data_IF_544033964899
#
_entry.id   IF_544033964899
#
_cell.length_a   1.000
_cell.length_b   1.000
_cell.length_c   1.000
_cell.angle_alpha   90.00
_cell.angle_beta   90.00
_cell.angle_gamma   90.00
#
_symmetry.space_group_name_H-M   'P 1'
#
loop_
_entity.id
_entity.type
_entity.pdbx_description
1 polymer ?
#
# COMPACT_ATOMS: atom_id res chain seq x y z
N UNK A 1 11.36 -9.73 31.50
CA UNK A 1 9.49 -9.78 31.44
C UNK A 1 8.78 -11.06 31.53
N UNK A 2 7.78 -10.59 32.67
CA UNK A 2 6.66 -11.74 33.23
C UNK A 2 5.39 -11.74 32.17
N UNK A 3 5.07 -12.72 31.85
CA UNK A 3 3.65 -12.79 31.28
C UNK A 3 3.55 -13.82 29.75
N UNK A 4 2.94 -13.68 29.38
CA UNK A 4 2.51 -14.66 27.87
C UNK A 4 3.32 -13.74 26.78
N UNK A 5 3.79 -14.42 25.73
CA UNK A 5 4.33 -13.48 24.29
C UNK A 5 3.86 -12.66 24.04
N UNK A 6 2.45 -12.97 24.04
CA UNK A 6 1.34 -11.96 23.69
C UNK A 6 1.24 -10.63 24.65
N UNK A 7 1.46 -10.85 25.65
CA UNK A 7 0.95 -9.77 26.76
C UNK A 7 2.34 -8.65 26.97
N UNK A 8 3.64 -9.96 26.75
CA UNK A 8 4.71 -8.76 26.22
C UNK A 8 5.02 -8.24 25.47
N UNK A 9 4.94 -8.66 24.07
CA UNK A 9 4.62 -7.50 22.60
C UNK A 9 3.47 -6.68 22.66
N UNK A 10 2.47 -6.64 23.61
CA UNK A 10 1.45 -5.56 23.40
C UNK A 10 1.92 -4.54 24.72
N UNK A 11 2.32 -5.01 25.51
CA UNK A 11 3.49 -3.98 26.86
C UNK A 11 4.39 -3.31 26.04
N UNK A 12 5.66 -4.17 25.36
CA UNK A 12 6.42 -3.20 24.52
C UNK A 12 5.93 -2.13 23.88
N UNK A 13 4.77 -2.28 22.48
CA UNK A 13 3.86 -1.84 21.71
C UNK A 13 3.37 -0.44 22.40
N UNK A 14 3.02 -0.88 23.33
CA UNK A 14 1.83 0.60 24.01
C UNK A 14 3.48 1.47 25.06
N UNK A 15 3.96 0.91 25.45
CA UNK A 15 4.72 1.63 26.58
C UNK A 15 5.69 2.26 26.07
N UNK A 16 6.32 1.72 24.67
CA UNK A 16 7.54 2.35 24.18
C UNK A 16 7.20 3.30 23.54
N UNK A 17 6.11 4.21 23.30
CA UNK A 17 5.62 5.21 22.34
C UNK A 17 6.31 4.63 20.83
N UNK A 18 6.31 3.63 20.48
CA UNK A 18 6.77 2.96 18.90
C UNK A 18 5.02 3.59 18.35
N UNK A 19 4.11 3.86 18.44
CA UNK A 19 2.82 4.23 17.66
C UNK A 19 2.49 5.28 18.14
N UNK A 20 2.40 6.06 17.47
CA UNK A 20 1.90 7.59 17.10
C UNK A 20 0.65 7.56 16.32
N UNK A 21 -0.52 7.36 16.06
CA UNK A 21 -1.98 7.37 14.98
C UNK A 21 -2.02 9.31 15.11
N UNK A 22 -2.42 9.63 14.27
CA UNK A 22 -3.11 10.77 14.00
C UNK A 22 -1.50 11.74 13.90
N UNK A 23 -0.25 11.63 13.74
CA UNK A 23 0.83 12.18 13.75
C UNK A 23 1.12 12.05 11.71
N UNK A 24 1.58 13.21 11.24
CA UNK A 24 1.94 12.97 10.08
C UNK A 24 3.29 12.19 9.74
N UNK A 25 3.13 11.09 9.09
CA UNK A 25 4.41 10.19 9.04
C UNK A 25 5.15 11.42 7.61
N UNK A 26 4.38 12.15 7.11
CA UNK A 26 5.19 13.08 6.08
C UNK A 26 6.14 14.68 6.80
N UNK A 27 5.61 14.44 7.75
CA UNK A 27 6.23 15.69 8.69
C UNK A 27 7.28 15.32 9.43
N UNK A 28 6.95 13.61 10.04
CA UNK A 28 8.11 13.13 11.11
C UNK A 28 9.10 12.97 9.98
N UNK A 29 8.93 12.25 8.63
CA UNK A 29 10.45 12.31 7.07
C UNK A 29 10.88 13.57 7.25
N UNK A 30 10.32 14.68 7.01
CA UNK A 30 10.91 15.87 6.74
C UNK A 30 11.77 16.29 7.98
N UNK A 31 11.17 16.29 9.22
CA UNK A 31 12.61 16.49 10.91
C UNK A 31 13.29 15.55 10.70
N UNK A 32 13.02 14.24 10.44
CA UNK A 32 13.96 13.27 10.35
C UNK A 32 15.24 13.56 9.18
N UNK A 33 14.94 13.96 7.98
CA UNK A 33 16.04 14.88 6.98
C UNK A 33 16.46 15.94 7.67
N UNK A 34 16.32 16.44 8.24
CA UNK A 34 16.77 17.83 8.99
C UNK A 34 17.95 17.84 9.74
N UNK A 35 17.44 16.49 10.49
CA UNK A 35 18.22 15.70 11.38
C UNK A 35 19.92 14.93 10.73
N UNK A 36 19.54 14.71 9.91
CA UNK A 36 20.53 14.24 8.52
C UNK A 36 20.70 12.63 8.49
N UNK A 37 18.84 12.59 8.51
CA UNK A 37 19.07 11.63 7.63
C UNK A 37 18.62 10.95 6.03
N UNK A 38 20.04 10.76 5.76
CA UNK A 38 19.86 10.36 3.95
C UNK A 38 19.51 9.60 3.38
N UNK A 39 19.33 8.18 4.10
CA UNK A 39 18.98 7.53 3.38
C UNK A 39 17.19 6.60 3.96
N UNK A 40 17.15 5.66 3.27
CA UNK A 40 16.06 5.37 3.57
C UNK A 40 15.48 3.97 5.53
N UNK A 41 17.34 3.65 5.33
CA UNK A 41 17.86 2.69 6.22
C UNK A 41 17.41 3.83 7.58
N UNK A 42 18.01 4.93 7.44
CA UNK A 42 18.04 6.49 8.69
C UNK A 42 16.95 7.03 8.45
N UNK A 43 16.23 7.03 7.94
CA UNK A 43 14.68 7.28 7.96
C UNK A 43 14.23 6.34 9.16
N UNK A 44 14.31 5.24 8.64
CA UNK A 44 13.57 3.88 9.04
C UNK A 44 14.25 3.94 10.80
N UNK A 45 14.78 4.30 11.22
CA UNK A 45 15.69 4.34 12.49
C UNK A 45 14.98 5.41 13.08
N UNK A 46 14.81 6.55 12.87
CA UNK A 46 13.79 7.64 13.16
C UNK A 46 12.25 7.41 13.22
N UNK A 47 11.77 6.83 12.46
CA UNK A 47 10.39 7.10 12.79
C UNK A 47 9.58 6.16 12.93
N UNK A 48 8.54 6.29 13.51
CA UNK A 48 7.80 5.51 14.48
C UNK A 48 6.51 5.04 13.22
N UNK A 49 5.41 4.31 13.93
CA UNK A 49 4.10 3.61 13.21
C UNK A 49 3.54 4.55 13.29
N UNK A 50 2.78 5.20 12.18
CA UNK A 50 1.58 6.63 12.17
C UNK A 50 0.16 5.80 11.73
N UNK A 51 0.39 4.37 11.70
CA UNK A 51 -1.32 4.30 11.09
C UNK A 51 -1.70 2.97 11.36
N UNK A 52 -3.21 2.30 12.11
CA UNK A 52 -3.09 1.77 12.71
C UNK A 52 -3.05 0.38 11.77
N UNK A 53 -3.64 0.48 10.60
CA UNK A 53 -2.91 -0.96 9.73
C UNK A 53 -1.48 -1.36 9.78
N UNK A 54 -0.89 -0.60 9.77
CA UNK A 54 0.95 -0.87 10.03
C UNK A 54 0.68 -1.13 11.24
N UNK A 55 0.46 -0.33 12.38
CA UNK A 55 0.60 -1.22 13.74
C UNK A 55 0.08 -2.54 14.09
N UNK A 56 -1.44 -3.12 13.19
CA UNK A 56 -1.82 -4.14 13.46
C UNK A 56 -0.46 -5.42 12.41
N UNK A 57 -0.41 -5.29 11.02
CA UNK A 57 0.28 -6.15 10.59
C UNK A 57 2.00 -6.13 11.43
N UNK A 58 2.35 -5.08 11.85
CA UNK A 58 3.54 -5.48 12.34
C UNK A 58 3.52 -6.03 13.74
N UNK A 59 2.46 -6.06 14.60
CA UNK A 59 2.06 -6.14 15.45
C UNK A 59 1.96 -8.12 15.45
N UNK A 60 1.60 -8.70 14.87
CA UNK A 60 1.20 -9.61 14.59
C UNK A 60 2.93 -10.58 13.91
N UNK A 61 3.30 -9.72 13.14
CA UNK A 61 4.79 -10.14 12.68
C UNK A 61 5.36 -10.54 14.17
N UNK A 62 5.47 -9.61 15.03
CA UNK A 62 5.88 -9.74 16.07
C UNK A 62 5.58 -10.39 17.26
N UNK A 63 4.16 -11.32 17.26
CA UNK A 63 3.50 -12.11 17.73
C UNK A 63 4.13 -13.28 17.10
N UNK A 64 3.54 -13.54 15.85
CA UNK A 64 4.38 -14.67 14.92
C UNK A 64 6.25 -14.78 15.53
N UNK A 65 7.15 -14.04 15.22
CA UNK A 65 8.20 -14.30 15.71
C UNK A 65 8.21 -14.75 17.21
N UNK A 66 7.66 -14.20 18.10
CA UNK A 66 7.82 -14.36 19.59
C UNK A 66 7.57 -15.31 19.88
N UNK A 67 5.95 -16.33 19.20
CA UNK A 67 5.58 -17.49 19.37
C UNK A 67 6.82 -18.96 18.71
N UNK A 68 7.44 -18.47 17.53
CA UNK A 68 8.45 -19.33 16.91
C UNK A 68 9.33 -19.21 17.75
N UNK A 69 9.96 -18.09 18.63
CA UNK A 69 11.29 -17.64 19.20
C UNK A 69 10.93 -18.61 20.23
N UNK A 70 9.94 -18.75 20.89
CA UNK A 70 9.32 -19.79 22.31
C UNK A 70 9.08 -21.08 21.95
N UNK A 71 9.09 -21.39 20.86
CA UNK A 71 8.93 -22.89 20.37
C UNK A 71 9.71 -23.65 19.82
N UNK A 72 10.72 -22.93 19.10
CA UNK A 72 12.10 -23.36 18.61
C UNK A 72 13.16 -23.36 19.54
N UNK A 73 13.05 -21.96 19.92
CA UNK A 73 14.52 -21.48 20.61
C UNK A 73 14.16 -21.58 22.11
N UNK A 74 12.99 -21.85 22.80
CA UNK A 74 12.52 -22.16 23.91
C UNK A 74 13.06 -20.66 24.86
N UNK A 75 13.22 -19.53 24.15
CA UNK A 75 12.70 -18.13 24.75
C UNK A 75 11.78 -17.59 24.74
N UNK A 76 11.32 -17.37 26.10
CA UNK A 76 9.90 -16.74 27.09
C UNK A 76 10.22 -15.53 26.97
N UNK A 77 10.62 -14.57 26.90
CA UNK A 77 11.12 -13.31 27.40
C UNK A 77 11.75 -12.30 26.43
N UNK A 78 10.53 -11.57 25.74
CA UNK A 78 11.19 -10.50 24.18
C UNK A 78 12.38 -9.83 24.96
N UNK A 79 12.79 -9.66 26.36
CA UNK A 79 14.11 -8.61 26.46
C UNK A 79 15.29 -9.40 25.89
N UNK A 80 14.80 -10.94 25.64
CA UNK A 80 16.48 -11.58 25.41
C UNK A 80 16.40 -11.72 23.80
N UNK A 81 15.52 -11.15 23.14
CA UNK A 81 15.67 -11.47 21.64
C UNK A 81 16.98 -10.57 21.30
N UNK A 82 17.50 -11.36 20.28
CA UNK A 82 19.00 -11.01 19.80
C UNK A 82 18.91 -10.62 18.41
N UNK A 83 19.88 -10.03 17.61
CA UNK A 83 19.70 -10.54 16.25
C UNK A 83 19.92 -11.63 15.61
N UNK A 84 20.62 -12.65 16.06
CA UNK A 84 21.06 -14.30 15.47
C UNK A 84 19.37 -14.70 15.77
N UNK A 85 18.67 -14.26 17.00
CA UNK A 85 17.34 -14.94 16.67
C UNK A 85 16.61 -14.52 15.60
N UNK A 86 16.64 -13.15 15.25
CA UNK A 86 15.63 -12.67 14.48
C UNK A 86 16.27 -13.41 12.99
N UNK A 87 17.37 -13.43 12.98
CA UNK A 87 18.46 -14.43 11.64
C UNK A 87 17.79 -15.57 11.30
N UNK A 88 17.63 -16.42 12.75
CA UNK A 88 17.23 -17.81 12.74
C UNK A 88 15.68 -17.84 12.09
N UNK A 89 14.78 -16.93 12.70
CA UNK A 89 13.40 -16.54 12.39
C UNK A 89 13.14 -16.58 11.09
N UNK A 90 13.58 -15.67 10.65
CA UNK A 90 14.37 -15.36 8.64
C UNK A 90 14.63 -16.44 7.65
N UNK A 91 15.42 -17.30 8.45
CA UNK A 91 15.55 -18.36 7.41
C UNK A 91 14.76 -19.23 7.44
N UNK A 92 13.91 -19.21 9.01
CA UNK A 92 13.20 -20.40 8.96
C UNK A 92 12.03 -19.97 7.78
N UNK A 93 11.52 -18.57 7.42
CA UNK A 93 10.41 -18.22 6.44
C UNK A 93 11.18 -18.21 4.79
N UNK A 94 12.39 -18.09 5.02
CA UNK A 94 12.97 -18.55 3.37
C UNK A 94 12.62 -20.18 3.38
N UNK A 95 12.83 -20.75 4.66
CA UNK A 95 13.12 -22.17 3.91
C UNK A 95 11.18 -22.87 4.10
N UNK A 96 10.32 -21.70 4.66
CA UNK A 96 8.88 -22.38 4.19
C UNK A 96 9.00 -21.43 2.88
N UNK A 97 9.65 -20.72 1.83
CA UNK A 97 8.92 -20.39 0.74
C UNK A 97 8.20 -19.47 0.35
N UNK A 98 7.96 -18.93 1.21
CA UNK A 98 7.17 -17.21 1.37
C UNK A 98 7.64 -16.17 0.33
N UNK A 99 6.64 -15.73 -0.02
CA UNK A 99 6.56 -14.76 -1.58
C UNK A 99 8.14 -13.35 -0.79
N UNK A 100 8.76 -12.96 -1.68
CA UNK A 100 9.81 -12.12 -1.31
C UNK A 100 9.31 -11.19 -0.45
N UNK A 101 8.15 -10.06 -1.43
CA UNK A 101 7.13 -9.11 -0.62
C UNK A 101 6.52 -9.61 0.74
N UNK A 102 6.34 -10.96 1.03
CA UNK A 102 5.67 -10.99 2.18
C UNK A 102 7.16 -11.23 3.23
N UNK A 103 8.13 -11.79 3.21
CA UNK A 103 9.63 -11.20 3.25
C UNK A 103 10.08 -9.79 3.57
N UNK A 104 10.00 -9.36 3.04
CA UNK A 104 10.33 -7.96 3.19
C UNK A 104 9.80 -6.89 4.09
N UNK A 105 8.15 -7.31 4.10
CA UNK A 105 7.28 -6.79 5.21
C UNK A 105 7.66 -7.22 6.35
N UNK A 106 8.18 -8.27 6.60
CA UNK A 106 8.04 -8.91 7.94
C UNK A 106 9.39 -8.58 8.34
N UNK A 107 10.53 -8.25 7.88
CA UNK A 107 11.83 -7.66 7.46
C UNK A 107 11.73 -6.34 8.38
N UNK A 108 11.08 -5.34 7.93
CA UNK A 108 10.33 -4.19 7.98
C UNK A 108 9.48 -4.17 9.76
N UNK A 109 8.72 -4.92 9.71
CA UNK A 109 8.57 -5.36 10.99
C UNK A 109 8.57 -6.01 12.24
N UNK A 110 10.20 -6.58 11.89
CA UNK A 110 10.83 -6.91 12.68
C UNK A 110 12.15 -5.50 13.17
N UNK A 111 12.58 -5.06 11.96
CA UNK A 111 13.49 -3.67 12.23
C UNK A 111 13.01 -2.44 12.74
N UNK A 112 11.11 -2.80 12.93
CA UNK A 112 10.76 -1.33 14.35
C UNK A 112 9.73 -2.23 15.44
N UNK A 113 10.30 -3.90 15.59
CA UNK A 113 10.24 -4.27 16.86
C UNK A 113 11.62 -3.77 17.25
N UNK A 114 12.90 -3.89 16.70
CA UNK A 114 14.36 -3.48 17.48
C UNK A 114 13.92 -1.79 18.27
N UNK A 115 13.50 -0.95 17.33
CA UNK A 115 13.43 0.19 17.58
C UNK A 115 12.18 0.28 19.07
N UNK A 116 11.23 -0.37 18.81
CA UNK A 116 9.95 -0.66 20.10
C UNK A 116 10.98 -1.15 21.59
N UNK A 117 11.63 -2.40 21.35
CA UNK A 117 12.51 -2.81 22.26
C UNK A 117 13.88 -1.72 22.86
N UNK A 118 14.22 -0.86 21.88
CA UNK A 118 15.63 0.01 22.49
C UNK A 118 14.87 1.21 22.79
N UNK A 119 13.62 1.80 22.72
CA UNK A 119 12.49 3.06 23.22
C UNK A 119 12.09 2.27 24.66
N UNK A 120 11.55 1.20 24.55
CA UNK A 120 11.64 0.50 25.95
C UNK A 120 12.50 0.20 27.25
N UNK A 121 13.82 -0.18 26.46
CA UNK A 121 14.81 -0.09 27.31
C UNK A 121 15.14 1.08 28.09
N UNK A 122 15.35 2.03 27.16
CA UNK A 122 15.80 3.48 27.39
C UNK A 122 14.73 3.77 28.66
N UNK A 123 13.12 3.76 28.56
CA UNK A 123 12.05 4.24 29.51
C UNK A 123 12.08 3.74 30.62
N UNK A 124 12.66 2.05 30.97
CA UNK A 124 13.22 1.23 32.18
C UNK A 124 14.39 1.48 32.37
N UNK A 125 15.38 2.29 32.14
CA UNK A 125 16.10 2.65 32.45
C UNK A 125 17.51 1.38 32.38
N UNK A 126 17.02 0.65 31.31
CA UNK A 126 17.92 -0.57 30.91
C UNK A 126 19.16 -0.10 29.78
N UNK A 127 20.20 -0.70 30.15
CA UNK A 127 21.55 -0.53 29.35
C UNK A 127 21.20 -1.50 27.85
N UNK A 128 20.49 -2.15 27.87
CA UNK A 128 20.27 -3.52 26.95
C UNK A 128 20.08 -2.48 25.56
N UNK A 129 21.09 -2.84 24.13
CA UNK A 129 20.82 -2.39 22.66
C UNK A 129 20.40 -3.44 22.54
N UNK A 130 19.04 -3.65 21.59
CA UNK A 130 18.95 -4.37 20.35
C UNK A 130 19.36 -4.15 18.82
N UNK A 131 19.95 -4.96 18.15
CA UNK A 131 20.04 -4.66 17.01
C UNK A 131 19.97 -6.04 15.87
N UNK A 132 18.84 -6.00 15.37
CA UNK A 132 18.45 -6.95 14.38
C UNK A 132 18.59 -6.20 12.83
N UNK A 133 18.67 -5.32 12.76
CA UNK A 133 18.94 -4.79 11.56
C UNK A 133 20.30 -5.26 10.74
N UNK A 134 21.57 -5.62 11.10
CA UNK A 134 22.37 -6.39 10.91
C UNK A 134 21.50 -7.83 10.83
N UNK A 135 21.15 -8.71 11.48
CA UNK A 135 20.82 -9.51 10.78
C UNK A 135 20.03 -9.63 9.68
N UNK A 136 19.04 -8.77 9.86
CA UNK A 136 18.12 -8.81 8.56
C UNK A 136 18.90 -8.46 7.44
N UNK A 137 20.03 -7.60 7.56
CA UNK A 137 20.93 -7.08 6.10
C UNK A 137 21.68 -8.42 5.73
N UNK A 138 22.23 -9.02 6.33
CA UNK A 138 22.35 -11.19 5.61
C UNK A 138 21.67 -11.50 5.24
N UNK A 139 20.41 -11.61 6.10
CA UNK A 139 19.71 -12.91 5.31
C UNK A 139 18.79 -12.57 3.98
N UNK A 140 18.39 -10.81 3.77
CA UNK A 140 17.79 -10.48 2.73
C UNK A 140 18.66 -10.66 1.29
N UNK A 141 20.16 -10.70 1.47
CA UNK A 141 20.64 -11.20 0.14
C UNK A 141 20.42 -12.46 -0.06
N UNK A 142 20.53 -13.22 0.16
CA UNK A 142 20.10 -14.91 0.48
C UNK A 142 18.17 -14.86 -0.02
N UNK A 143 17.61 -14.15 0.67
CA UNK A 143 16.00 -13.97 0.35
C UNK A 143 15.89 -13.62 -1.36
N UNK A 144 16.66 -12.45 -1.37
CA UNK A 144 16.66 -12.54 -3.17
C UNK A 144 16.97 -13.13 -4.14
N UNK A 145 17.66 -14.26 -4.02
CA UNK A 145 17.71 -15.48 -4.65
C UNK A 145 16.72 -16.20 -4.98
N UNK A 146 16.95 -16.51 -3.72
CA UNK A 146 16.02 -17.79 -3.49
C UNK A 146 14.36 -17.65 -3.69
N UNK A 147 13.89 -16.48 -3.05
CA UNK A 147 12.25 -16.74 -3.13
C UNK A 147 11.63 -15.93 -4.12
N UNK A 148 10.14 -16.33 -4.24
CA UNK A 148 9.69 -16.16 -5.61
C UNK A 148 9.16 -14.60 -5.46
N UNK A 149 10.15 -14.10 -6.69
CA UNK A 149 10.05 -12.41 -6.74
C UNK A 149 8.67 -12.10 -8.06
N UNK A 150 8.31 -12.91 -8.43
CA UNK A 150 7.31 -12.81 -9.35
C UNK A 150 6.42 -12.25 -9.30
N UNK A 151 6.07 -11.24 -9.64
CA UNK A 151 4.73 -10.12 -9.95
C UNK A 151 3.71 -10.45 -10.42
N UNK A 152 2.85 -11.25 -10.31
CA UNK A 152 1.45 -11.73 -11.29
C UNK A 152 0.65 -10.48 -11.49
N UNK A 153 0.01 -10.30 -13.06
CA UNK A 153 -0.49 -9.12 -13.11
C UNK A 153 -1.92 -9.16 -12.03
N UNK A 154 -2.65 -7.73 -11.72
CA UNK A 154 -3.91 -8.25 -11.15
C UNK A 154 -5.01 -7.42 -12.14
N UNK A 155 -4.45 -6.90 -13.47
CA UNK A 155 -5.62 -6.60 -14.64
C UNK A 155 -6.32 -7.57 -14.45
N UNK A 156 -7.66 -6.85 -15.03
CA UNK A 156 -9.03 -8.05 -15.16
C UNK A 156 -9.04 -7.97 -16.78
N UNK A 157 -9.07 -9.49 -17.18
CA UNK A 157 -8.93 -9.95 -18.69
C UNK A 157 -10.08 -9.03 -19.47
N UNK A 158 -11.29 -8.61 -18.86
CA UNK A 158 -12.36 -7.77 -19.45
C UNK A 158 -13.21 -7.17 -18.31
N UNK A 159 -12.12 -5.77 -18.27
CA UNK A 159 -12.66 -4.72 -17.14
C UNK A 159 -14.05 -4.13 -17.94
N UNK A 160 -14.48 -4.33 -18.70
CA UNK A 160 -15.81 -3.35 -19.22
C UNK A 160 -16.67 -4.61 -19.05
N UNK A 161 -16.31 -5.61 -18.79
CA UNK A 161 -17.56 -6.40 -18.51
C UNK A 161 -17.75 -7.03 -17.34
N UNK A 162 -17.06 -6.92 -16.85
CA UNK A 162 -16.78 -7.08 -15.29
C UNK A 162 -17.77 -5.65 -14.74
N UNK A 163 -17.36 -4.76 -15.34
CA UNK A 163 -18.10 -3.13 -14.44
C UNK A 163 -19.48 -3.45 -15.11
N UNK A 164 -19.77 -3.75 -16.37
CA UNK A 164 -21.04 -3.98 -16.99
C UNK A 164 -22.18 -5.34 -16.09
N UNK A 165 -20.82 -6.01 -15.49
CA UNK A 165 -21.88 -7.49 -15.00
C UNK A 165 -22.26 -6.88 -13.40
N UNK A 166 -21.45 -5.58 -12.98
CA UNK A 166 -22.20 -5.00 -11.26
C UNK A 166 -23.54 -4.73 -11.21
N UNK A 167 -24.41 -4.89 -10.99
CA UNK A 167 -25.98 -4.49 -10.69
C UNK A 167 -25.76 -3.33 -10.30
N UNK A 168 -25.52 -2.75 -9.16
CA UNK A 168 -25.91 -1.41 -8.50
C UNK A 168 -24.87 -0.54 -9.34
N UNK A 169 -25.92 0.66 -10.14
CA UNK A 169 -25.33 1.65 -10.84
C UNK A 169 -24.09 2.79 -9.95
N UNK A 170 -24.42 2.87 -8.78
CA UNK A 170 -23.42 3.45 -7.77
C UNK A 170 -22.12 2.82 -7.88
N UNK A 171 -22.14 1.56 -8.12
CA UNK A 171 -21.06 0.72 -7.42
C UNK A 171 -20.23 0.74 -8.77
N UNK A 172 -20.97 0.62 -9.74
CA UNK A 172 -20.55 0.97 -11.55
C UNK A 172 -19.34 1.65 -11.37
N UNK A 173 -20.38 3.02 -10.77
CA UNK A 173 -19.71 4.34 -11.44
C UNK A 173 -18.71 4.55 -10.46
N UNK A 174 -18.80 3.70 -9.54
CA UNK A 174 -17.37 3.82 -8.46
C UNK A 174 -16.05 2.88 -8.84
N UNK A 175 -16.59 1.74 -10.05
CA UNK A 175 -15.60 1.08 -11.10
C UNK A 175 -15.31 1.66 -11.87
N UNK A 176 -15.98 2.74 -13.00
CA UNK A 176 -15.76 3.22 -13.64
C UNK A 176 -14.74 4.10 -13.70
N UNK A 177 -14.84 4.62 -12.52
CA UNK A 177 -13.88 5.78 -11.70
C UNK A 177 -12.10 5.21 -11.79
N UNK A 178 -12.31 4.22 -10.86
CA UNK A 178 -11.25 3.21 -10.92
C UNK A 178 -10.36 2.99 -12.01
N UNK A 179 -11.44 2.07 -13.21
CA UNK A 179 -10.63 1.81 -14.36
C UNK A 179 -10.27 3.04 -15.11
N UNK A 180 -11.29 4.06 -15.38
CA UNK A 180 -10.74 5.21 -16.30
C UNK A 180 -10.17 6.23 -15.80
N UNK A 181 -9.86 6.85 -14.62
CA UNK A 181 -9.00 7.56 -13.79
C UNK A 181 -7.35 6.85 -13.18
N UNK A 182 -7.85 5.67 -13.06
CA UNK A 182 -6.82 5.19 -12.26
C UNK A 182 -6.94 5.57 -10.61
N UNK A 183 -7.97 5.88 -10.15
CA UNK A 183 -8.35 6.44 -8.65
C UNK A 183 -8.28 5.25 -7.73
N UNK A 184 -7.70 5.28 -6.53
CA UNK A 184 -7.92 4.15 -5.57
C UNK A 184 -8.96 4.22 -5.25
N UNK A 185 -9.63 3.17 -4.19
CA UNK A 185 -11.41 3.02 -3.50
C UNK A 185 -10.99 4.12 -2.84
N UNK A 186 -10.17 4.72 -1.68
CA UNK A 186 -10.10 5.49 -0.95
C UNK A 186 -10.52 6.80 -1.49
N UNK A 187 -10.04 7.32 -2.70
CA UNK A 187 -9.66 8.39 -3.59
C UNK A 187 -11.08 8.48 -4.00
N UNK A 188 -11.82 7.80 -4.38
CA UNK A 188 -13.29 7.55 -5.29
C UNK A 188 -14.07 8.22 -3.82
N UNK A 189 -13.90 7.28 -2.80
CA UNK A 189 -14.74 7.62 -1.61
C UNK A 189 -14.59 8.81 -1.12
N UNK A 190 -13.53 9.87 -1.05
CA UNK A 190 -13.20 11.36 -0.93
C UNK A 190 -14.11 12.30 -1.96
N UNK A 191 -14.64 11.67 -3.09
CA UNK A 191 -14.96 12.87 -4.40
C UNK A 191 -16.30 13.31 -3.39
N UNK A 192 -15.89 14.99 -3.07
CA UNK A 192 -16.71 15.63 -3.01
C UNK A 192 -17.78 16.78 -4.08
N UNK A 193 -18.47 17.52 -4.29
CA UNK A 193 -19.18 17.98 -5.86
C UNK A 193 -17.71 19.43 -6.08
N UNK A 194 -17.11 19.86 -4.98
CA UNK A 194 -16.08 20.60 -5.03
C UNK A 194 -14.89 20.61 -6.08
N UNK A 195 -14.93 18.75 -6.04
CA UNK A 195 -13.70 18.33 -6.58
C UNK A 195 -13.70 18.01 -7.95
N UNK A 196 -15.37 18.51 -8.64
CA UNK A 196 -15.61 18.00 -10.24
C UNK A 196 -15.05 19.52 -10.81
N UNK A 197 -14.25 19.16 -11.56
CA UNK A 197 -12.98 20.42 -12.06
C UNK A 197 -13.91 20.91 -13.87
N UNK A 198 -14.91 20.05 -14.75
CA UNK A 198 -15.58 20.57 -15.33
C UNK A 198 -15.24 18.76 -16.71
N UNK A 199 -15.90 19.67 -17.51
CA UNK A 199 -15.77 18.97 -19.16
C UNK A 199 -14.83 19.64 -19.83
N UNK A 200 -13.05 19.09 -19.92
CA UNK A 200 -12.16 19.63 -21.29
C UNK A 200 -11.61 18.71 -21.70
N UNK A 201 -10.35 19.49 -22.58
CA UNK A 201 -9.63 18.18 -23.98
C UNK A 201 -8.34 17.99 -22.84
N UNK A 202 -8.65 16.60 -22.90
CA UNK A 202 -7.09 16.05 -22.22
C UNK A 202 -5.92 16.54 -23.33
N UNK A 203 -4.75 16.82 -22.71
CA UNK A 203 -3.67 17.68 -23.66
C UNK A 203 -2.91 17.36 -24.58
N UNK A 204 -3.22 15.86 -23.78
CA UNK A 204 -1.84 14.42 -24.70
C UNK A 204 -3.21 14.02 -25.68
N UNK A 205 -4.19 13.69 -25.68
CA UNK A 205 -5.29 12.92 -26.82
C UNK A 205 -6.20 13.78 -27.99
N UNK A 206 -6.59 15.16 -27.07
CA UNK A 206 -7.41 15.95 -27.70
C UNK A 206 -8.76 15.33 -27.51
N UNK A 207 -8.95 14.05 -26.42
CA UNK A 207 -10.47 13.78 -26.01
C UNK A 207 -10.77 14.92 -25.07
N UNK A 208 -12.41 14.67 -25.20
CA UNK A 208 -13.04 15.63 -24.33
C UNK A 208 -13.05 14.57 -22.95
N UNK A 209 -12.86 14.81 -21.86
CA UNK A 209 -12.96 14.27 -20.70
C UNK A 209 -13.62 15.14 -19.31
N UNK A 210 -14.31 14.37 -18.55
CA UNK A 210 -14.46 15.18 -17.29
C UNK A 210 -13.01 14.66 -15.97
N UNK A 211 -12.98 16.11 -15.77
CA UNK A 211 -12.10 16.19 -14.77
C UNK A 211 -12.51 16.39 -12.93
N UNK A 212 -11.71 15.04 -12.63
CA UNK A 212 -12.10 15.16 -11.19
C UNK A 212 -10.91 15.33 -10.13
N UNK A 213 -10.99 16.11 -9.15
CA UNK A 213 -9.14 16.07 -8.45
C UNK A 213 -9.95 15.66 -7.09
N UNK A 214 -8.88 14.49 -6.87
CA UNK A 214 -8.30 13.36 -5.62
C UNK A 214 -7.54 13.28 -4.69
N UNK A 215 -8.23 13.17 -3.75
CA UNK A 215 -6.43 13.46 -2.37
C UNK A 215 -6.22 11.86 -1.90
N UNK A 216 -4.61 11.93 -2.62
CA UNK A 216 -4.09 10.48 -2.64
C UNK A 216 -4.00 10.52 -1.25
N UNK A 217 -2.42 9.56 -1.01
CA UNK A 217 -1.73 9.05 0.24
C UNK A 217 -0.75 10.11 0.56
N UNK A 218 -0.78 10.95 2.00
CA UNK A 218 -0.37 11.89 2.65
C UNK A 218 -0.47 13.17 1.88
N UNK A 219 -1.73 13.22 1.58
CA UNK A 219 -2.05 14.72 1.35
C UNK A 219 -2.05 15.16 -0.20
N UNK A 220 -1.45 14.68 -1.27
CA UNK A 220 -1.06 14.65 -2.32
C UNK A 220 -2.75 14.83 -3.11
N UNK A 221 -2.56 15.73 -3.87
CA UNK A 221 -3.58 16.62 -4.73
C UNK A 221 -3.33 16.16 -6.25
N UNK A 222 -4.58 15.37 -7.09
CA UNK A 222 -3.95 15.38 -8.34
C UNK A 222 -5.20 15.02 -9.07
N UNK A 223 -5.60 15.81 -10.49
CA UNK A 223 -6.94 15.59 -11.09
C UNK A 223 -6.72 14.21 -11.88
N UNK A 224 -7.70 13.42 -11.98
CA UNK A 224 -8.06 12.28 -12.88
C UNK A 224 -9.09 12.81 -13.51
N UNK A 225 -8.67 11.71 -15.52
CA UNK A 225 -9.70 11.92 -15.99
C UNK A 225 -10.72 10.53 -16.42
N UNK A 226 -11.75 11.26 -16.61
CA UNK A 226 -13.36 10.31 -16.67
C UNK A 226 -13.52 10.12 -18.13
N UNK A 227 -14.00 9.30 -18.40
CA UNK A 227 -15.11 9.77 -19.79
C UNK A 227 -16.46 10.41 -19.02
N UNK A 228 -16.99 11.51 -20.64
CA UNK A 228 -18.37 12.56 -19.88
C UNK A 228 -19.40 11.60 -19.51
N UNK A 229 -19.80 10.41 -20.00
CA UNK A 229 -20.34 9.86 -19.42
C UNK A 229 -20.47 9.90 -17.83
N UNK A 230 -19.34 9.08 -17.24
CA UNK A 230 -19.01 8.15 -16.14
C UNK A 230 -19.12 9.83 -14.99
N UNK A 231 -18.24 11.02 -15.70
CA UNK A 231 -18.78 12.23 -15.57
C UNK A 231 -19.80 12.86 -14.65
N UNK A 232 -20.55 12.79 -15.71
CA UNK A 232 -21.92 12.82 -15.53
C UNK A 232 -22.79 12.25 -14.09
N UNK A 233 -22.16 10.92 -14.65
CA UNK A 233 -22.83 10.18 -13.38
C UNK A 233 -22.73 10.28 -12.12
N UNK A 234 -21.26 10.92 -11.98
CA UNK A 234 -20.39 11.24 -10.68
C UNK A 234 -21.13 12.43 -10.29
N UNK A 235 -21.59 13.46 -11.11
CA UNK A 235 -22.13 14.74 -11.20
C UNK A 235 -23.12 14.60 -10.51
N UNK A 236 -24.40 13.78 -10.97
CA UNK A 236 -25.71 13.07 -10.23
C UNK A 236 -25.81 13.08 -8.97
N UNK A 237 -24.67 11.85 -8.71
CA UNK A 237 -24.40 11.01 -7.67
C UNK A 237 -24.04 12.34 -6.53
N UNK A 238 -23.13 12.95 -6.50
CA UNK A 238 -22.37 14.75 -5.45
C UNK A 238 -24.01 15.55 -5.66
N UNK A 239 -24.56 15.38 -6.38
CA UNK A 239 -25.79 16.90 -6.62
C UNK A 239 -26.56 15.78 -5.53
N UNK A 240 -26.99 14.95 -5.29
CA UNK A 240 -28.15 14.20 -4.54
C UNK A 240 -27.51 14.13 -3.46
N UNK A 241 -26.47 13.79 -2.83
CA UNK A 241 -25.31 12.75 -1.69
C UNK A 241 -24.26 13.76 -1.57
N UNK A 242 -24.15 14.85 -1.77
CA UNK A 242 -23.07 15.76 -1.39
C UNK A 242 -21.90 15.13 -1.90
N UNK A 243 -21.32 14.09 -1.58
CA UNK A 243 -20.29 12.98 -1.86
C UNK A 243 -20.46 11.22 -2.22
N UNK A 244 -19.15 10.80 -2.59
CA UNK A 244 -19.45 9.78 -3.03
C UNK A 244 -19.23 8.67 -1.59
N UNK A 245 -19.35 8.81 -0.18
CA UNK A 245 -19.33 8.02 0.01
C UNK A 245 -19.69 6.42 0.15
N UNK A 246 -19.50 5.31 0.66
CA UNK A 246 -19.91 3.89 0.32
C UNK A 246 -19.51 3.04 1.24
N UNK A 247 -20.21 2.01 1.15
CA UNK A 247 -19.21 0.62 2.31
C UNK A 247 -18.40 -0.02 1.08
N UNK A 248 -17.31 -0.07 1.87
CA UNK A 248 -16.18 -0.41 0.78
C UNK A 248 -15.64 -1.88 0.56
N UNK A 249 -16.69 -2.62 1.91
CA UNK A 249 -16.82 -3.66 2.16
C UNK A 249 -17.79 -4.57 0.47
N UNK A 250 -19.13 -3.64 1.30
CA UNK A 250 -19.90 -4.04 0.05
C UNK A 250 -19.39 -3.70 -1.65
N UNK A 251 -19.35 -2.59 -1.75
CA UNK A 251 -18.23 -2.79 -3.27
C UNK A 251 -17.70 -4.01 -3.65
N UNK A 252 -16.63 -4.11 -2.63
CA UNK A 252 -15.70 -5.91 -2.91
C UNK A 252 -16.66 -6.98 -3.03
N UNK A 253 -17.70 -6.82 -2.54
CA UNK A 253 -18.81 -8.00 -2.33
C UNK A 253 -19.15 -7.59 -4.12
N UNK A 254 -19.44 -6.61 -4.55
CA UNK A 254 -20.57 -6.53 -5.55
C UNK A 254 -19.22 -7.31 -6.67
N UNK A 255 -17.79 -6.54 -6.93
CA UNK A 255 -16.76 -6.46 -7.54
C UNK A 255 -16.80 -8.53 -7.89
N UNK A 256 -16.99 -8.57 -6.35
CA UNK A 256 -16.34 -10.28 -6.67
C UNK A 256 -17.50 -11.16 -7.33
N UNK A 257 -19.06 -10.53 -6.92
CA UNK A 257 -20.10 -11.31 -7.73
C UNK A 257 -19.37 -10.80 -9.25
N UNK A 258 -19.43 -9.53 -9.98
CA UNK A 258 -19.58 -9.12 -11.14
C UNK A 258 -18.26 -10.24 -11.71
N UNK A 259 -17.23 -10.21 -10.74
CA UNK A 259 -16.40 -11.02 -11.85
C UNK A 259 -16.53 -12.78 -11.53
N UNK A 260 -17.36 -13.45 -10.67
CA UNK A 260 -18.11 -14.67 -11.04
C UNK A 260 -18.91 -14.68 -12.20
N UNK A 261 -19.52 -13.55 -12.60
CA UNK A 261 -21.14 -13.75 -13.40
C UNK A 261 -20.18 -12.83 -14.86
N UNK A 262 -19.11 -12.82 -14.89
CA UNK A 262 -18.48 -12.52 -16.39
C UNK A 262 -17.56 -13.31 -16.13
N UNK A 263 -17.10 -14.34 -16.02
CA UNK A 263 -15.87 -15.92 -15.66
C UNK A 263 -14.94 -15.54 -15.45
N UNK A 264 -14.66 -14.01 -14.53
CA UNK A 264 -12.72 -13.56 -14.07
C UNK A 264 -12.89 -14.15 -13.00
N UNK A 265 -11.37 -14.30 -12.50
CA UNK A 265 -10.74 -13.91 -11.22
C UNK A 265 -10.72 -12.61 -10.72
N UNK A 266 -11.45 -12.82 -9.36
CA UNK A 266 -11.19 -11.48 -8.84
C UNK A 266 -9.96 -11.31 -8.27
N UNK A 267 -9.57 -10.47 -8.49
CA UNK A 267 -8.09 -9.32 -8.31
C UNK A 267 -8.71 -8.22 -6.82
N UNK A 268 -9.75 -8.31 -7.18
CA UNK A 268 -10.28 -6.59 -6.13
C UNK A 268 -10.39 -5.35 -6.76
N UNK A 269 -10.41 -4.40 -6.48
CA UNK A 269 -10.79 -3.27 -6.90
C UNK A 269 -9.49 -2.55 -7.32
N UNK A 270 -7.89 -2.93 -7.15
CA UNK A 270 -6.63 -2.35 -7.74
C UNK A 270 -6.59 -3.24 -8.79
N UNK A 271 -6.72 -4.17 -8.74
CA UNK A 271 -7.13 -4.82 -10.71
C UNK A 271 -7.75 -3.61 -11.57
N UNK A 272 -8.71 -2.95 -11.50
CA UNK A 272 -9.22 -1.68 -12.42
C UNK A 272 -8.41 -0.91 -12.41
N UNK A 273 -7.31 -0.49 -11.57
CA UNK A 273 -6.05 0.29 -11.59
C UNK A 273 -5.45 -0.61 -12.43
N UNK A 274 -5.11 -1.42 -12.32
CA UNK A 274 -3.77 -2.36 -13.56
C UNK A 274 -4.23 -1.59 -14.63
N UNK A 275 -5.74 -2.71 -15.18
CA UNK A 275 -5.95 -2.25 -16.52
C UNK A 275 -6.06 -0.52 -16.46
N UNK A 276 -6.23 0.55 -15.88
CA UNK A 276 -6.13 1.70 -16.34
C UNK A 276 -4.66 2.08 -17.04
N UNK A 277 -3.49 1.40 -16.02
CA UNK A 277 -2.08 1.58 -16.53
C UNK A 277 -1.74 1.22 -17.86
N UNK A 278 -2.96 -0.32 -18.13
CA UNK A 278 -2.33 -0.86 -19.43
C UNK A 278 -3.05 -0.22 -20.64
N UNK A 279 -4.41 0.62 -20.21
CA UNK A 279 -5.13 0.77 -21.18
C UNK A 279 -4.65 2.47 -21.56
N UNK A 280 -4.15 2.97 -20.35
CA UNK A 280 -3.15 4.68 -20.72
C UNK A 280 -2.23 4.37 -21.21
N UNK A 281 -0.98 3.67 -21.19
CA UNK A 281 0.04 3.18 -22.15
C UNK A 281 -0.24 3.05 -23.63
N UNK A 282 -1.42 2.37 -23.94
CA UNK A 282 -2.21 1.83 -25.38
C UNK A 282 -2.26 2.94 -25.84
N UNK A 283 -3.37 3.98 -25.24
CA UNK A 283 -3.70 4.91 -25.67
C UNK A 283 -2.73 6.25 -25.85
N UNK A 284 -2.08 6.50 -24.93
CA UNK A 284 -0.78 7.33 -25.47
C UNK A 284 0.78 7.02 -26.17
N UNK A 285 0.46 5.34 -27.06
CA UNK A 285 1.36 4.73 -27.50
C UNK A 285 0.45 4.85 -29.03
N UNK A 286 -0.70 5.23 -29.07
CA UNK A 286 -1.59 5.00 -30.18
C UNK A 286 -2.13 6.54 -30.53
N UNK A 287 -1.51 7.28 -29.85
CA UNK A 287 -2.34 9.23 -29.85
C UNK A 287 -1.26 10.38 -29.85
N UNK A 288 -0.01 9.36 -29.23
CA UNK A 288 1.14 10.44 -28.85
C UNK A 288 2.71 9.80 -29.29
N UNK A 289 3.53 11.28 -29.32
CA UNK A 289 4.94 10.94 -29.70
C UNK A 289 6.07 10.43 -28.59
N UNK A 290 5.23 10.42 -27.52
CA UNK A 290 6.24 10.24 -26.27
C UNK A 290 7.12 8.95 -26.46
N UNK A 291 8.32 8.96 -26.01
CA UNK A 291 9.04 7.82 -25.49
C UNK A 291 8.10 6.95 -24.56
N UNK A 292 9.37 5.74 -24.23
CA UNK A 292 8.26 5.22 -23.52
C UNK A 292 8.66 5.33 -21.77
N UNK A 293 9.80 5.88 -21.72
CA UNK A 293 9.69 6.91 -20.16
C UNK A 293 9.17 7.52 -19.78
N UNK A 294 8.79 8.50 -20.64
CA UNK A 294 7.69 9.78 -20.99
C UNK A 294 6.55 9.30 -20.94
N UNK A 295 5.85 7.78 -21.33
CA UNK A 295 4.53 7.53 -21.05
C UNK A 295 4.78 6.81 -19.47
N UNK A 296 5.76 6.08 -19.33
CA UNK A 296 5.75 5.56 -17.97
C UNK A 296 5.48 6.76 -16.42
N UNK A 297 5.97 7.63 -17.05
CA UNK A 297 5.77 9.11 -15.92
C UNK A 297 4.78 9.58 -15.80
N UNK A 298 4.41 10.17 -16.96
CA UNK A 298 2.56 10.75 -17.13
C UNK A 298 1.67 9.85 -16.38
N UNK A 299 1.69 7.67 -17.10
CA UNK A 299 0.93 7.43 -16.21
C UNK A 299 1.21 7.21 -14.91
N UNK A 300 2.67 7.52 -14.36
CA UNK A 300 2.77 7.47 -12.92
C UNK A 300 2.41 8.70 -12.37
N UNK A 301 2.12 9.99 -13.26
CA UNK A 301 1.08 11.25 -12.25
C UNK A 301 -0.10 11.19 -12.15
N UNK A 302 -0.29 10.47 -13.25
CA UNK A 302 -1.67 10.29 -13.20
C UNK A 302 -2.29 9.52 -12.19
N UNK A 303 -1.44 8.65 -12.43
CA UNK A 303 -1.78 7.36 -10.99
C UNK A 303 -1.39 7.70 -9.07
N UNK A 304 -0.89 9.18 -9.66
CA UNK A 304 -0.28 9.91 -7.83
C UNK A 304 0.76 9.32 -7.34
N UNK A 305 2.04 8.78 -8.12
CA UNK A 305 3.25 7.89 -8.07
C UNK A 305 4.23 9.07 -8.76
N UNK A 306 5.15 8.96 -8.22
CA UNK A 306 6.28 10.39 -8.20
C UNK A 306 7.18 9.65 -9.20
N UNK A 307 7.19 8.63 -9.35
CA UNK A 307 8.31 7.52 -10.28
C UNK A 307 7.54 6.95 -11.24
N UNK A 308 8.19 7.05 -12.26
CA UNK A 308 7.77 6.05 -13.55
C UNK A 308 8.10 4.74 -13.48
N UNK A 309 9.29 4.39 -12.77
CA UNK A 309 8.93 2.72 -12.43
C UNK A 309 8.50 1.71 -11.99
N UNK A 310 7.48 2.81 -11.22
CA UNK A 310 5.89 2.11 -9.89
C UNK A 310 5.64 1.45 -11.42
N UNK A 311 5.22 2.50 -12.53
CA UNK A 311 3.81 2.16 -13.43
C UNK A 311 4.69 1.44 -14.21
N UNK A 312 5.57 0.64 -14.35
CA UNK A 312 6.41 -0.62 -15.12
C UNK A 312 6.03 -1.64 -14.22
N UNK A 313 5.84 -1.54 -13.17
CA UNK A 313 5.28 -2.90 -12.02
C UNK A 313 3.56 -3.54 -12.62
N UNK A 314 2.83 -2.21 -12.71
CA UNK A 314 1.58 -2.40 -13.51
C UNK A 314 1.07 -2.86 -14.63
N UNK A 315 2.21 -2.63 -15.53
CA UNK A 315 2.62 -2.83 -17.37
C UNK A 315 3.27 -4.95 -17.19
N UNK A 316 3.96 -4.97 -15.89
CA UNK A 316 3.84 -6.51 -16.27
C UNK A 316 3.07 -7.66 -16.55
N UNK A 317 3.52 -8.03 -17.82
CA UNK A 317 2.32 -10.04 -17.72
C UNK A 317 2.75 -10.72 -17.50
#
# INVERSE_FOLDING_TARGET
MRGSINYQVNRVFVESGIFCPGESKHAAKEVARSNGANTWSELGKELKIYSYRTAEVYKDTWHDFGRWAKEHLKIKDVEKYTGEHVKAYLESRIADGIKYSTFERECSALAKFENALNMWAEKNGSNVKYNFRDAIKEVKAEAREVLDRSIETRAYDNPRELINSIRDDFYKTVASIQYEGGARINEVWQIEKEDLKGLREDPLTGETKGWIEVSGKGGKEREIAVSPETYQRVYEIVEHQENMHFDKDEYREALREAAYLSDQDYTGSHGLRWNFAEERMEELSEKTSLTYEEKLQQISWEMGHERGDITEHYLRK
#
